data_IF_107452397865
#
_entry.id   IF_107452397865
#
_cell.length_a   1.000
_cell.length_b   1.000
_cell.length_c   1.000
_cell.angle_alpha   90.00
_cell.angle_beta   90.00
_cell.angle_gamma   90.00
#
_symmetry.space_group_name_H-M   'P 1'
#
loop_
_entity.id
_entity.type
_entity.pdbx_description
1 polymer ?
#
# COMPACT_ATOMS: atom_id res chain seq x y z
N UNK A 1 -0.18 -2.71 -2.91
CA UNK A 1 -0.98 -2.13 -2.13
C UNK A 1 -2.58 -2.66 -2.88
N UNK A 2 -3.26 -2.59 -1.90
CA UNK A 2 -4.80 -2.86 -2.23
C UNK A 2 -5.75 -1.66 -2.29
N UNK A 3 -7.11 -2.01 -3.26
CA UNK A 3 -7.54 -0.39 -3.48
C UNK A 3 -8.53 -0.24 -2.69
N UNK A 4 -9.68 -1.66 -1.62
CA UNK A 4 -10.55 -1.45 -0.88
C UNK A 4 -9.76 -1.61 0.14
N UNK A 5 -8.60 -1.91 0.42
CA UNK A 5 -8.01 -1.57 1.93
C UNK A 5 -7.33 -0.39 1.78
N UNK A 6 -7.51 0.53 1.08
CA UNK A 6 -6.63 2.05 0.56
C UNK A 6 -5.28 1.52 1.87
N UNK A 7 -4.40 0.48 1.80
CA UNK A 7 -3.48 0.53 2.25
C UNK A 7 -2.39 -0.75 1.80
N UNK A 8 -1.46 -1.01 2.62
CA UNK A 8 -0.23 -1.90 1.98
C UNK A 8 -0.11 -3.64 2.43
N UNK A 9 -0.66 -4.26 2.32
CA UNK A 9 -1.46 -5.63 2.76
C UNK A 9 -0.30 -6.62 3.10
N UNK A 10 1.01 -6.54 2.22
CA UNK A 10 1.97 -7.18 1.78
C UNK A 10 3.23 -6.58 3.03
N UNK A 11 2.91 -5.20 3.16
CA UNK A 11 4.14 -4.59 3.94
C UNK A 11 3.69 -4.97 5.45
N UNK A 12 2.54 -5.37 5.92
CA UNK A 12 2.54 -6.48 6.87
C UNK A 12 2.64 -7.74 7.46
N UNK A 13 1.64 -8.15 6.59
CA UNK A 13 1.88 -9.56 6.53
C UNK A 13 2.30 -10.27 6.47
N UNK A 14 3.79 -9.71 5.26
CA UNK A 14 4.77 -10.60 5.31
C UNK A 14 5.77 -10.40 6.06
N UNK A 15 6.06 -8.92 6.35
CA UNK A 15 6.90 -8.93 8.07
C UNK A 15 6.56 -9.94 9.02
N UNK A 16 4.92 -9.77 9.29
CA UNK A 16 4.83 -10.70 10.56
C UNK A 16 5.21 -12.63 10.21
N UNK A 17 5.04 -12.50 8.58
CA UNK A 17 5.04 -13.94 8.80
C UNK A 17 6.43 -14.28 8.41
N UNK A 18 7.26 -13.62 7.83
CA UNK A 18 8.98 -13.42 8.14
C UNK A 18 9.49 -13.62 9.61
N UNK A 19 8.71 -12.73 10.44
CA UNK A 19 9.04 -12.35 11.86
C UNK A 19 8.84 -13.74 12.55
N UNK A 20 7.34 -14.49 12.12
CA UNK A 20 7.20 -15.60 12.90
C UNK A 20 7.78 -17.06 12.77
N UNK A 21 8.70 -16.72 11.63
CA UNK A 21 9.86 -18.19 11.25
C UNK A 21 11.00 -18.00 12.04
N UNK A 22 11.17 -17.79 13.04
CA UNK A 22 12.43 -18.45 13.78
C UNK A 22 13.34 -19.24 13.39
N UNK A 23 14.71 -19.57 13.05
CA UNK A 23 15.68 -20.51 12.44
C UNK A 23 15.13 -22.09 13.12
N UNK A 24 14.65 -22.19 14.43
CA UNK A 24 14.13 -23.42 14.80
C UNK A 24 12.60 -24.09 13.82
N UNK A 25 11.63 -22.69 13.43
CA UNK A 25 10.39 -23.00 13.48
C UNK A 25 10.50 -23.03 11.74
N UNK A 26 11.61 -22.84 11.05
CA UNK A 26 11.45 -22.35 9.43
C UNK A 26 11.37 -23.90 8.64
N UNK A 27 12.13 -24.48 9.61
CA UNK A 27 12.29 -26.37 8.97
C UNK A 27 10.95 -26.75 8.97
N UNK A 28 9.91 -26.88 9.82
CA UNK A 28 8.57 -26.79 10.46
C UNK A 28 7.06 -26.38 9.07
N UNK A 29 7.89 -25.63 8.54
CA UNK A 29 6.64 -24.67 8.00
C UNK A 29 7.36 -25.25 5.85
N UNK A 30 6.34 -25.71 5.06
CA UNK A 30 7.19 -25.87 3.76
C UNK A 30 6.59 -24.20 3.28
N UNK A 31 7.05 -24.21 1.98
CA UNK A 31 6.61 -23.15 1.12
C UNK A 31 5.21 -22.55 0.66
N UNK A 32 4.68 -23.68 0.48
CA UNK A 32 3.31 -23.63 0.16
C UNK A 32 2.07 -22.95 0.68
N UNK A 33 2.57 -23.81 2.24
CA UNK A 33 1.61 -23.17 3.37
C UNK A 33 2.15 -21.78 3.50
N UNK A 34 3.37 -21.39 3.78
CA UNK A 34 3.66 -20.13 3.56
C UNK A 34 2.53 -19.35 2.91
N UNK A 35 3.40 -19.45 1.69
CA UNK A 35 2.39 -18.89 0.32
C UNK A 35 0.50 -18.92 0.78
N UNK A 36 0.33 -19.80 1.21
CA UNK A 36 -1.61 -19.90 1.66
C UNK A 36 -1.76 -19.14 2.66
N UNK A 37 -0.53 -18.93 3.76
CA UNK A 37 -0.76 -17.76 5.01
C UNK A 37 -0.85 -16.20 4.30
N UNK A 38 0.14 -16.39 3.40
CA UNK A 38 0.06 -15.04 3.04
C UNK A 38 -0.81 -14.55 1.74
N UNK A 39 -1.40 -15.16 1.44
CA UNK A 39 -2.91 -15.13 0.70
C UNK A 39 -4.17 -14.58 1.54
N UNK A 40 -4.08 -15.65 2.27
CA UNK A 40 -5.24 -15.89 3.64
C UNK A 40 -5.32 -14.25 4.28
N UNK A 41 -3.88 -13.72 4.65
CA UNK A 41 -4.15 -12.52 5.07
C UNK A 41 -4.33 -11.29 4.29
N UNK A 42 -3.92 -11.30 2.90
CA UNK A 42 -4.45 -10.28 1.37
C UNK A 42 -6.00 -10.59 1.87
N UNK A 43 -6.32 -11.60 1.85
CA UNK A 43 -8.40 -11.80 1.62
C UNK A 43 -8.71 -11.07 2.77
N UNK A 44 -7.94 -11.28 4.21
CA UNK A 44 -8.95 -10.80 5.54
C UNK A 44 -8.49 -9.63 5.34
N UNK A 45 -7.93 -8.59 5.08
CA UNK A 45 -7.09 -7.62 4.99
C UNK A 45 -8.25 -6.88 4.06
N UNK A 46 -7.93 -6.97 3.02
CA UNK A 46 -9.31 -7.07 1.41
C UNK A 46 -10.34 -6.82 2.27
N UNK A 47 -10.91 -7.77 2.93
CA UNK A 47 -12.20 -8.11 3.34
C UNK A 47 -12.91 -7.32 4.10
N UNK A 48 -11.99 -6.65 5.40
CA UNK A 48 -11.96 -5.64 6.40
C UNK A 48 -11.62 -4.37 5.60
N UNK A 49 -11.15 -4.47 4.92
CA UNK A 49 -11.04 -3.29 4.15
C UNK A 49 -12.79 -2.81 3.12
N UNK A 50 -13.28 -3.70 2.53
CA UNK A 50 -14.08 -3.71 1.70
C UNK A 50 -15.19 -3.15 2.79
N UNK A 51 -15.51 -4.20 3.82
CA UNK A 51 -16.36 -3.85 5.09
C UNK A 51 -16.66 -2.61 5.84
N UNK A 52 -15.79 -2.09 5.68
CA UNK A 52 -15.32 -0.09 6.38
C UNK A 52 -15.06 0.45 5.78
N UNK A 53 -14.37 0.76 4.83
CA UNK A 53 -13.95 1.87 3.65
C UNK A 53 -14.63 2.06 2.70
N UNK A 54 -14.93 3.19 2.35
CA UNK A 54 -13.65 4.31 2.40
C UNK A 54 -14.30 5.06 3.89
N UNK A 55 -15.43 5.44 4.87
CA UNK A 55 -15.72 5.52 5.82
C UNK A 55 -14.38 5.67 6.66
N UNK A 56 -13.76 4.43 7.44
CA UNK A 56 -12.60 4.46 7.93
C UNK A 56 -11.37 5.14 7.87
N UNK A 57 -11.14 5.41 6.41
CA UNK A 57 -10.21 5.64 5.96
C UNK A 57 -10.10 7.30 6.08
N UNK A 58 -11.32 7.74 5.27
CA UNK A 58 -11.72 9.38 5.84
C UNK A 58 -12.00 9.84 7.12
N UNK A 59 -12.50 8.89 8.14
CA UNK A 59 -12.15 9.06 9.44
C UNK A 59 -10.71 9.37 10.09
N UNK A 60 -9.66 9.04 9.70
CA UNK A 60 -8.68 9.35 9.89
C UNK A 60 -7.44 7.74 9.99
N UNK A 61 -8.41 6.79 10.06
CA UNK A 61 -7.48 5.72 10.57
C UNK A 61 -6.73 5.47 9.08
N UNK A 62 -5.11 5.02 9.80
CA UNK A 62 -4.28 4.26 8.80
C UNK A 62 -4.83 2.66 8.57
N UNK A 63 -5.64 2.27 7.45
CA UNK A 63 -5.76 1.06 7.17
C UNK A 63 -4.48 -0.02 7.38
N UNK A 64 -3.47 0.22 6.97
CA UNK A 64 -2.56 -0.65 6.98
C UNK A 64 -2.24 -0.88 7.93
N UNK A 65 -2.21 -0.16 8.69
CA UNK A 65 -2.17 -0.49 10.63
C UNK A 65 -3.33 -1.18 11.17
N UNK A 66 -4.34 -0.71 11.15
CA UNK A 66 -5.65 -1.19 11.68
C UNK A 66 -5.95 -2.77 11.47
N UNK A 67 -6.24 -2.67 9.81
CA UNK A 67 -6.67 -3.72 9.36
C UNK A 67 -5.60 -5.01 9.40
N UNK A 68 -4.34 -4.36 9.42
CA UNK A 68 -2.91 -5.17 8.94
C UNK A 68 -2.93 -6.18 10.40
N UNK A 69 -2.98 -5.55 11.25
CA UNK A 69 -2.77 -6.73 12.48
C UNK A 69 -3.71 -7.69 12.92
N UNK A 70 -5.12 -7.58 12.55
CA UNK A 70 -5.96 -8.75 12.17
C UNK A 70 -5.69 -9.71 11.47
N UNK A 71 -5.49 -9.27 10.10
CA UNK A 71 -5.23 -9.98 8.86
C UNK A 71 -3.89 -10.61 9.29
N UNK A 72 -2.78 -10.00 9.48
CA UNK A 72 -1.31 -10.61 9.49
C UNK A 72 -1.70 -11.21 11.03
N UNK A 73 -2.35 -11.27 12.01
CA UNK A 73 -3.01 -12.75 13.18
C UNK A 73 -3.12 -14.23 12.37
N UNK A 74 -4.39 -13.44 11.80
CA UNK A 74 -4.62 -14.55 10.81
C UNK A 74 -3.91 -15.84 9.83
N UNK A 75 -2.72 -14.55 9.66
CA UNK A 75 -1.94 -15.17 8.69
C UNK A 75 -0.71 -16.26 9.50
N UNK A 76 -0.57 -16.13 10.49
CA UNK A 76 0.49 -16.71 11.44
C UNK A 76 -0.75 -17.58 12.69
N UNK A 77 -1.74 -17.56 12.30
CA UNK A 77 -2.60 -18.61 13.05
C UNK A 77 -2.88 -19.77 12.23
N UNK A 78 -3.06 -19.27 11.23
CA UNK A 78 -2.67 -20.17 9.74
C UNK A 78 -1.74 -20.98 9.75
N UNK A 79 -0.74 -20.43 9.31
CA UNK A 79 1.05 -20.72 9.33
C UNK A 79 1.21 -22.16 10.45
N UNK A 80 1.51 -21.25 11.92
CA UNK A 80 1.47 -22.13 12.92
C UNK A 80 0.69 -23.16 13.24
N UNK A 81 -0.57 -23.98 12.38
CA UNK A 81 -1.67 -24.32 13.25
C UNK A 81 -2.49 -24.22 14.10
N UNK A 82 -2.83 -22.64 14.87
CA UNK A 82 -3.39 -22.45 15.81
C UNK A 82 -5.09 -22.58 15.45
N UNK A 83 -5.38 -23.53 16.55
CA UNK A 83 -7.01 -23.35 16.57
C UNK A 83 -7.47 -22.21 17.47
N UNK A 84 -7.35 -21.42 18.28
CA UNK A 84 -7.64 -20.40 18.96
C UNK A 84 -7.95 -18.69 18.14
N UNK A 85 -8.21 -19.22 16.66
CA UNK A 85 -8.34 -18.00 16.11
C UNK A 85 -9.53 -16.85 16.22
N UNK A 86 -10.98 -17.58 16.45
CA UNK A 86 -11.15 -16.49 17.26
C UNK A 86 -10.94 -15.57 18.29
N UNK A 87 -10.40 -15.91 19.16
CA UNK A 87 -9.49 -15.73 19.95
C UNK A 87 -8.58 -14.51 19.77
N UNK A 88 -8.19 -14.87 19.06
CA UNK A 88 -6.44 -14.02 18.45
C UNK A 88 -7.17 -12.74 17.37
N UNK A 89 -8.03 -13.42 16.97
CA UNK A 89 -8.97 -12.06 15.94
C UNK A 89 -9.25 -11.11 17.34
N UNK A 90 -10.17 -11.35 17.95
CA UNK A 90 -10.64 -10.76 19.02
C UNK A 90 -9.65 -9.38 19.80
N UNK A 91 -8.74 -10.39 20.29
CA UNK A 91 -7.34 -9.89 20.68
C UNK A 91 -6.44 -8.45 19.45
N UNK A 92 -6.61 -8.96 18.68
CA UNK A 92 -5.50 -8.56 17.76
C UNK A 92 -6.76 -6.80 17.29
N UNK A 93 -8.08 -7.28 17.22
CA UNK A 93 -9.15 -6.00 17.33
C UNK A 93 -8.98 -5.22 18.43
N UNK A 94 -8.78 -5.36 19.19
CA UNK A 94 -8.31 -4.58 20.93
C UNK A 94 -7.27 -4.10 20.68
N UNK A 95 -6.01 -4.19 19.61
CA UNK A 95 -4.66 -3.55 19.65
C UNK A 95 -5.07 -2.73 18.10
N UNK A 96 -6.05 -2.54 17.44
CA UNK A 96 -5.78 -2.01 16.27
C UNK A 96 -6.10 -0.03 16.54
N UNK A 97 -4.94 0.19 15.95
CA UNK A 97 -4.54 1.61 16.55
C UNK A 97 -4.02 2.32 14.91
N UNK A 98 -3.54 3.70 14.83
CA UNK A 98 -2.75 3.95 14.24
C UNK A 98 -3.33 5.47 13.05
N UNK A 99 -2.99 6.40 12.77
CA UNK A 99 -3.85 7.35 12.52
C UNK A 99 -3.07 7.85 11.12
N UNK A 100 -3.86 8.27 10.27
CA UNK A 100 -3.37 9.08 8.95
C UNK A 100 -2.43 10.40 9.10
N UNK A 101 -2.62 10.74 10.07
CA UNK A 101 -1.99 12.24 10.19
C UNK A 101 -0.18 12.21 10.20
N UNK A 102 0.10 10.96 10.46
CA UNK A 102 1.60 10.74 10.40
C UNK A 102 2.15 11.02 8.94
N UNK A 103 1.20 10.73 7.95
CA UNK A 103 1.75 10.58 6.52
C UNK A 103 2.66 11.76 6.29
N UNK A 104 3.11 11.13 5.31
CA UNK A 104 4.35 12.46 5.16
C UNK A 104 5.73 11.96 6.01
N UNK A 105 5.52 11.42 7.06
CA UNK A 105 6.58 11.38 8.20
C UNK A 105 7.20 9.77 7.94
N UNK A 106 8.05 9.04 8.67
CA UNK A 106 8.72 8.28 8.88
C UNK A 106 8.09 6.94 9.77
N UNK A 107 6.54 7.90 10.33
CA UNK A 107 6.13 6.72 11.64
C UNK A 107 4.84 6.26 10.74
N UNK A 108 4.52 6.88 9.37
CA UNK A 108 3.78 5.92 8.65
C UNK A 108 4.61 4.70 8.06
N UNK A 109 5.66 4.45 7.77
CA UNK A 109 6.37 3.13 7.78
C UNK A 109 6.35 2.33 9.03
N UNK A 110 6.72 2.90 9.88
CA UNK A 110 6.95 2.17 11.47
C UNK A 110 5.39 1.75 11.69
N UNK A 111 4.46 2.01 11.45
CA UNK A 111 3.04 1.84 11.81
C UNK A 111 3.03 0.03 11.32
N UNK A 112 3.55 0.22 10.00
CA UNK A 112 2.99 -1.06 9.36
C UNK A 112 3.98 -2.82 10.77
N UNK A 113 5.24 -2.09 10.59
CA UNK A 113 6.42 -3.00 11.57
C UNK A 113 5.41 -2.78 13.07
N UNK A 114 5.06 -2.11 13.89
CA UNK A 114 4.14 -2.11 15.09
C UNK A 114 2.89 -3.46 15.10
N UNK A 115 2.20 -2.94 13.62
CA UNK A 115 1.00 -4.35 13.18
C UNK A 115 1.67 -5.49 13.63
N UNK A 116 2.78 -5.85 12.28
CA UNK A 116 3.21 -7.17 12.35
C UNK A 116 3.72 -7.57 13.65
N UNK A 117 4.52 -6.71 14.39
CA UNK A 117 4.89 -7.25 15.82
C UNK A 117 3.51 -7.51 16.51
N UNK A 118 2.52 -6.52 16.96
CA UNK A 118 1.34 -6.66 17.73
C UNK A 118 0.96 -8.32 17.09
N UNK A 119 0.99 -8.32 15.93
CA UNK A 119 -0.10 -9.77 15.46
C UNK A 119 1.44 -10.91 16.03
N UNK A 120 2.15 -10.72 16.09
CA UNK A 120 3.12 -11.96 16.61
C UNK A 120 2.93 -12.11 18.36
N UNK A 121 2.86 -11.06 18.94
CA UNK A 121 2.63 -10.83 20.24
C UNK A 121 1.35 -11.43 20.74
N UNK A 122 0.34 -11.08 19.99
CA UNK A 122 -0.97 -11.71 20.36
C UNK A 122 -1.33 -12.92 20.50
N UNK A 123 -0.49 -14.01 18.87
CA UNK A 123 -0.25 -15.13 19.25
C UNK A 123 0.56 -15.60 20.42
N UNK A 124 1.46 -14.89 20.78
CA UNK A 124 2.44 -15.73 22.12
C UNK A 124 1.75 -15.40 23.27
N UNK A 125 0.66 -14.19 23.46
CA UNK A 125 -0.47 -13.86 24.71
C UNK A 125 -1.24 -14.98 25.02
N UNK A 126 -2.04 -15.31 23.96
CA UNK A 126 -2.89 -16.56 23.71
C UNK A 126 -2.02 -17.95 24.16
N UNK A 127 -0.67 -17.98 23.32
CA UNK A 127 -0.31 -19.53 23.57
C UNK A 127 0.39 -19.65 25.40
N UNK A 128 0.78 -18.18 25.81
CA UNK A 128 1.25 -18.01 27.22
C UNK A 128 -0.55 -18.32 28.25
N UNK A 129 -1.18 -18.63 27.83
CA UNK A 129 -2.59 -19.22 27.83
C UNK A 129 -3.72 -17.63 28.63
N UNK A 130 -2.97 -16.76 27.96
CA UNK A 130 -4.24 -15.30 27.86
C UNK A 130 -5.61 -16.15 27.19
N UNK A 131 -6.80 -15.78 27.66
CA UNK A 131 -8.11 -15.85 27.07
C UNK A 131 -8.60 -14.71 26.55
N UNK A 132 -9.78 -15.24 25.58
CA UNK A 132 -10.60 -14.05 25.10
C UNK A 132 -11.94 -14.93 24.69
N UNK A 133 -13.11 -14.66 25.37
CA UNK A 133 -14.20 -15.16 24.70
C UNK A 133 -14.69 -13.97 23.81
N UNK A 134 -14.97 -12.86 23.76
CA UNK A 134 -15.56 -11.63 23.51
C UNK A 134 -15.44 -11.93 21.94
N UNK A 135 -16.64 -11.22 21.47
CA UNK A 135 -16.78 -11.26 19.91
C UNK A 135 -16.10 -9.84 19.25
N UNK A 136 -15.13 -10.40 18.55
CA UNK A 136 -14.49 -9.06 17.63
C UNK A 136 -15.54 -8.04 17.36
N UNK A 137 -16.36 -8.22 16.72
CA UNK A 137 -17.53 -7.81 15.48
C UNK A 137 -18.11 -7.36 16.40
N UNK A 138 -18.80 -7.27 17.94
CA UNK A 138 -19.97 -7.05 18.41
C UNK A 138 -20.76 -5.31 17.57
N UNK A 139 -21.52 -5.58 17.71
CA UNK A 139 -22.26 -4.37 17.15
C UNK A 139 -22.59 -3.01 17.82
N UNK A 140 -22.06 -2.91 19.01
CA UNK A 140 -22.04 -1.66 20.02
C UNK A 140 -20.67 -1.44 20.10
N UNK A 141 -19.87 -2.41 20.67
CA UNK A 141 -18.32 -2.17 21.11
C UNK A 141 -17.37 -2.76 20.51
N UNK A 142 -17.92 -3.52 19.55
CA UNK A 142 -16.63 -4.63 18.54
C UNK A 142 -16.30 -3.64 17.23
N UNK A 143 -15.18 -3.72 16.65
CA UNK A 143 -14.26 -3.09 15.88
C UNK A 143 -15.11 -2.53 14.82
N UNK A 144 -15.97 -2.86 14.36
CA UNK A 144 -17.01 -2.00 12.87
C UNK A 144 -17.64 -0.87 13.94
N UNK A 145 -18.01 -0.87 14.96
CA UNK A 145 -18.77 -0.37 15.79
C UNK A 145 -18.18 0.93 16.09
N UNK A 146 -16.93 1.04 16.66
CA UNK A 146 -15.85 2.05 16.58
C UNK A 146 -15.30 2.48 15.73
N UNK A 147 -14.83 1.47 14.43
CA UNK A 147 -13.64 1.93 13.51
C UNK A 147 -14.17 2.64 12.27
N UNK A 148 -15.97 2.64 12.40
CA UNK A 148 -16.42 3.00 10.60
C UNK A 148 -17.62 3.12 11.32
N UNK A 149 -18.72 4.08 10.77
CA UNK A 149 -19.91 5.06 10.89
C UNK A 149 -20.42 4.17 9.24
N UNK A 150 -20.02 3.33 8.29
CA UNK A 150 -20.81 2.31 7.35
C UNK A 150 -20.00 1.79 7.31
N UNK A 151 -20.97 0.51 7.62
CA UNK A 151 -20.19 -1.08 7.91
C UNK A 151 -21.09 -1.98 7.08
N UNK A 152 -20.03 -2.75 6.25
CA UNK A 152 -20.95 -3.84 5.30
C UNK A 152 -20.41 -5.19 5.45
N UNK A 153 -20.50 -5.52 7.26
CA UNK A 153 -20.48 -6.96 7.45
C UNK A 153 -20.60 -8.13 6.09
N UNK A 154 -21.19 -8.18 5.59
CA UNK A 154 -21.58 -9.12 4.22
C UNK A 154 -20.69 -9.10 3.52
N UNK A 155 -19.67 -8.23 3.27
CA UNK A 155 -18.24 -7.79 2.78
C UNK A 155 -17.27 -8.76 3.35
N UNK A 156 -17.18 -9.22 4.20
CA UNK A 156 -16.48 -10.35 4.95
C UNK A 156 -16.92 -11.81 4.64
N UNK A 157 -17.70 -11.76 3.82
CA UNK A 157 -18.29 -13.41 3.52
C UNK A 157 -18.67 -13.85 2.13
N UNK A 158 -18.94 -12.50 1.67
CA UNK A 158 -19.21 -12.54 0.35
C UNK A 158 -18.30 -12.99 -0.96
N UNK A 159 -18.86 -14.00 -1.44
CA UNK A 159 -17.52 -14.88 -2.61
C UNK A 159 -16.80 -15.53 -1.68
N UNK A 160 -16.35 -16.29 -0.73
CA UNK A 160 -14.78 -16.61 0.19
C UNK A 160 -14.59 -17.59 -0.99
N UNK A 161 -13.91 -17.64 -1.60
CA UNK A 161 -13.04 -18.62 -1.72
C UNK A 161 -13.28 -19.05 -3.53
N UNK A 162 -13.82 -17.92 -3.79
CA UNK A 162 -14.44 -17.79 -5.26
C UNK A 162 -13.50 -16.85 -6.12
N UNK A 163 -12.95 -15.57 -5.46
CA UNK A 163 -12.40 -14.58 -6.03
C UNK A 163 -11.56 -13.80 -5.09
N UNK A 164 -10.07 -14.21 -5.13
CA UNK A 164 -9.01 -14.12 -3.99
C UNK A 164 -8.32 -12.47 -4.90
N UNK A 165 -8.85 -12.39 -3.54
CA UNK A 165 -8.43 -10.71 -3.63
C UNK A 165 -6.36 -10.56 -3.66
N UNK A 166 -5.91 -11.31 -3.27
CA UNK A 166 -4.62 -11.22 -3.70
C UNK A 166 -3.93 -10.46 -5.55
N UNK A 167 -5.13 -11.38 -6.32
CA UNK A 167 -5.40 -11.18 -7.41
C UNK A 167 -5.45 -9.16 -8.05
N UNK A 168 -6.10 -8.79 -6.79
CA UNK A 168 -6.06 -7.86 -6.97
C UNK A 168 -4.87 -6.32 -6.02
N UNK A 169 -3.94 -6.91 -5.69
CA UNK A 169 -2.85 -6.63 -5.48
C UNK A 169 -2.11 -5.58 -6.20
N UNK A 170 -2.03 -4.18 -5.87
CA UNK A 170 -0.91 -3.38 -7.01
C UNK A 170 0.30 -3.54 -6.86
N UNK A 171 1.22 -3.66 -7.79
CA UNK A 171 2.92 -3.28 -7.36
C UNK A 171 3.15 -1.70 -7.64
N UNK A 172 3.80 -0.97 -6.51
CA UNK A 172 3.99 0.01 -6.77
C UNK A 172 4.99 0.74 -7.66
N UNK A 173 4.89 1.42 -8.57
CA UNK A 173 6.07 2.06 -9.53
C UNK A 173 7.03 3.29 -9.18
N UNK A 174 6.81 3.79 -8.27
CA UNK A 174 7.27 4.92 -7.65
C UNK A 174 7.26 4.93 -6.48
N UNK A 175 8.37 5.54 -5.46
CA UNK A 175 8.44 5.56 -4.10
C UNK A 175 7.70 6.59 -3.37
N UNK A 176 6.92 7.45 -4.10
CA UNK A 176 5.79 7.97 -3.26
C UNK A 176 3.91 7.39 -3.19
N UNK A 177 2.84 8.27 -2.28
CA UNK A 177 1.80 7.56 -2.13
C UNK A 177 1.48 6.94 -4.09
N UNK A 178 0.57 5.83 -3.53
CA UNK A 178 -0.11 5.30 -4.99
C UNK A 178 -1.53 5.80 -5.52
N UNK A 179 -1.81 6.62 -4.38
CA UNK A 179 -3.02 7.80 -4.50
C UNK A 179 -2.28 8.38 -6.01
N UNK A 180 -1.42 9.26 -5.96
CA UNK A 180 -1.11 9.97 -6.75
C UNK A 180 -0.29 9.07 -8.68
N UNK A 181 -0.43 7.50 -8.18
CA UNK A 181 0.31 6.98 -9.43
C UNK A 181 -0.40 7.15 -10.77
N UNK A 182 -1.75 7.82 -10.55
CA UNK A 182 -2.31 7.50 -11.82
C UNK A 182 -2.28 9.03 -12.62
N UNK A 183 -1.95 10.16 -11.45
CA UNK A 183 -1.59 11.53 -11.85
C UNK A 183 -0.35 11.82 -12.39
N UNK A 184 0.46 10.98 -11.84
CA UNK A 184 2.04 10.77 -12.15
C UNK A 184 2.02 10.47 -13.84
N UNK A 185 1.33 9.18 -13.95
CA UNK A 185 1.43 8.54 -15.37
C UNK A 185 0.77 9.45 -16.53
N UNK A 186 -0.45 10.39 -16.20
CA UNK A 186 -0.68 11.52 -16.83
C UNK A 186 0.05 12.61 -17.23
N UNK A 187 0.96 12.45 -16.06
CA UNK A 187 2.04 14.30 -15.94
C UNK A 187 3.46 13.64 -17.02
N UNK A 188 3.63 12.37 -17.06
CA UNK A 188 4.78 11.76 -17.89
C UNK A 188 4.27 11.71 -18.99
N UNK A 189 3.04 10.80 -19.50
CA UNK A 189 2.28 11.66 -20.78
C UNK A 189 2.87 13.08 -21.36
N UNK A 190 2.02 13.70 -20.25
CA UNK A 190 2.17 15.30 -21.00
C UNK A 190 3.33 16.04 -20.92
N UNK A 191 4.51 15.45 -20.08
CA UNK A 191 6.47 15.99 -20.12
C UNK A 191 7.23 15.72 -21.77
N UNK A 192 6.51 14.61 -22.05
CA UNK A 192 7.27 14.39 -23.86
C UNK A 192 6.39 14.75 -24.43
N UNK A 193 5.62 15.71 -24.53
CA UNK A 193 4.58 16.62 -25.45
C UNK A 193 4.45 18.22 -25.09
N UNK A 194 5.35 18.37 -23.98
CA UNK A 194 5.62 19.87 -23.39
C UNK A 194 7.21 20.27 -23.92
N UNK A 195 7.33 21.25 -24.52
CA UNK A 195 8.38 21.55 -24.87
C UNK A 195 9.27 22.44 -24.35
N UNK A 196 8.76 23.74 -23.22
CA UNK A 196 8.87 24.12 -22.31
C UNK A 196 8.30 24.70 -21.18
N UNK A 197 8.81 23.94 -19.46
CA UNK A 197 8.14 24.04 -18.24
C UNK A 197 7.48 25.75 -18.13
N UNK A 198 8.48 26.46 -18.87
CA UNK A 198 7.80 28.21 -18.61
C UNK A 198 7.13 28.69 -19.20
N UNK A 199 6.05 27.97 -20.43
CA UNK A 199 5.30 28.35 -20.91
C UNK A 199 3.54 28.01 -20.82
N UNK A 200 4.13 27.03 -19.22
CA UNK A 200 3.00 26.91 -18.65
C UNK A 200 2.12 27.75 -17.75
N UNK A 201 0.85 28.24 -18.14
CA UNK A 201 0.27 29.03 -17.72
C UNK A 201 -0.78 28.79 -16.47
N UNK A 202 -1.25 27.52 -16.70
CA UNK A 202 -2.11 26.76 -15.37
C UNK A 202 -2.55 25.44 -15.40
N UNK A 203 -2.55 24.50 -14.74
CA UNK A 203 -2.59 22.88 -14.50
C UNK A 203 -4.00 22.57 -13.53
N UNK A 204 -4.67 22.26 -14.03
CA UNK A 204 -5.89 21.74 -13.76
C UNK A 204 -5.36 19.98 -13.23
N UNK A 205 -6.00 19.95 -12.11
CA UNK A 205 -5.66 18.31 -11.65
C UNK A 205 -7.64 17.77 -11.47
N UNK A 206 -7.74 16.90 -12.31
CA UNK A 206 -9.29 16.55 -12.08
C UNK A 206 -9.43 14.96 -11.33
N UNK A 207 -9.97 14.98 -9.87
CA UNK A 207 -10.16 13.28 -9.59
C UNK A 207 -11.56 13.36 -8.86
N UNK A 208 -11.86 11.76 -9.01
CA UNK A 208 -13.20 11.26 -8.18
C UNK A 208 -12.89 12.07 -7.10
N UNK A 209 -14.22 12.42 -6.26
CA UNK A 209 -14.28 12.83 -4.82
C UNK A 209 -13.87 12.06 -4.14
N UNK A 210 -12.35 12.24 -3.30
CA UNK A 210 -11.91 11.55 -2.08
C UNK A 210 -10.69 10.84 -2.24
N UNK A 211 -10.51 10.61 -3.72
CA UNK A 211 -9.46 9.81 -4.60
C UNK A 211 -8.19 10.31 -4.07
N UNK A 212 -8.23 11.92 -3.90
CA UNK A 212 -7.24 12.44 -3.56
C UNK A 212 -6.54 12.40 -1.54
N UNK A 213 -7.51 11.89 -1.34
CA UNK A 213 -7.78 11.69 0.07
C UNK A 213 -6.19 11.68 0.78
N UNK A 214 -5.51 10.95 0.42
CA UNK A 214 -4.06 10.45 1.13
C UNK A 214 -3.13 11.42 0.66
N UNK A 215 -3.49 12.85 -0.09
CA UNK A 215 -2.70 13.55 -0.77
C UNK A 215 -2.73 14.87 0.15
N UNK A 216 -2.42 14.98 1.35
CA UNK A 216 -2.43 16.21 2.19
C UNK A 216 -1.94 17.39 2.09
N UNK A 217 -0.99 16.95 1.31
CA UNK A 217 -0.39 18.47 1.15
C UNK A 217 -0.27 19.27 0.07
N UNK A 218 -0.86 20.30 0.32
CA UNK A 218 -1.19 21.34 -1.21
C UNK A 218 -0.02 22.32 -1.10
N UNK A 219 0.82 22.32 -0.31
CA UNK A 219 2.25 23.54 -0.46
C UNK A 219 3.08 22.59 0.43
N UNK A 220 4.47 22.37 0.23
CA UNK A 220 5.17 21.27 0.65
C UNK A 220 6.64 22.17 1.07
N UNK A 221 6.88 21.60 1.84
CA UNK A 221 8.15 22.54 3.11
C UNK A 221 9.62 21.36 2.82
N UNK A 222 9.43 20.49 2.76
CA UNK A 222 10.32 19.15 2.49
C UNK A 222 10.14 18.08 1.41
N UNK A 223 10.86 18.09 0.73
CA UNK A 223 10.60 16.88 -0.15
C UNK A 223 10.11 15.53 0.00
N UNK A 224 10.04 14.99 1.28
CA UNK A 224 9.18 14.14 1.59
C UNK A 224 7.81 14.31 1.94
N UNK A 225 7.35 15.54 1.91
CA UNK A 225 6.38 15.68 2.25
C UNK A 225 5.71 15.92 0.61
N UNK A 226 6.41 15.72 -0.32
CA UNK A 226 5.99 15.52 -1.70
C UNK A 226 5.30 14.42 -2.05
N UNK A 227 5.85 13.31 -1.60
CA UNK A 227 5.58 12.23 -1.59
C UNK A 227 3.86 11.72 -1.48
N UNK A 228 3.44 13.03 -0.65
CA UNK A 228 1.87 13.08 -0.27
C UNK A 228 1.20 14.53 -1.11
N UNK A 229 1.87 14.78 -2.04
CA UNK A 229 1.10 15.85 -2.54
C UNK A 229 1.06 16.27 -4.28
N UNK A 230 0.25 16.70 -5.01
CA UNK A 230 -0.31 15.94 -6.48
C UNK A 230 0.26 17.01 -6.96
N UNK A 231 0.63 18.27 -6.13
CA UNK A 231 1.06 19.22 -6.74
C UNK A 231 2.42 19.15 -7.16
N UNK A 232 3.13 18.75 -5.84
CA UNK A 232 4.72 19.11 -5.93
C UNK A 232 5.06 17.23 -6.77
N UNK A 233 4.50 16.67 -7.17
CA UNK A 233 4.31 15.37 -8.03
C UNK A 233 4.79 15.77 -9.00
N UNK A 234 3.31 16.13 -10.01
CA UNK A 234 3.23 16.70 -11.39
C UNK A 234 3.88 18.13 -11.91
N UNK A 235 4.36 19.01 -10.55
CA UNK A 235 5.47 19.85 -10.90
C UNK A 235 6.33 19.46 -11.00
N UNK A 236 6.95 18.58 -10.69
CA UNK A 236 8.51 18.21 -10.61
C UNK A 236 8.74 17.06 -11.58
N UNK A 237 7.69 16.72 -12.35
CA UNK A 237 7.25 15.25 -13.13
C UNK A 237 7.68 16.55 -14.49
N UNK A 238 6.87 17.47 -14.57
CA UNK A 238 6.66 18.24 -15.61
C UNK A 238 7.98 18.96 -15.66
N UNK A 239 9.02 19.21 -15.10
CA UNK A 239 10.42 20.05 -14.80
C UNK A 239 11.24 18.50 -15.13
N UNK A 240 11.15 17.70 -15.68
CA UNK A 240 11.89 16.59 -15.73
C UNK A 240 12.79 16.03 -14.46
N UNK A 241 12.25 16.22 -13.21
CA UNK A 241 12.90 15.52 -12.20
C UNK A 241 13.11 14.35 -11.96
N UNK A 242 14.00 13.29 -11.49
CA UNK A 242 13.57 12.42 -11.45
C UNK A 242 13.54 12.17 -10.26
N UNK A 243 12.36 11.18 -9.92
CA UNK A 243 11.50 11.07 -8.74
C UNK A 243 11.82 9.97 -7.65
N UNK A 244 13.14 9.57 -7.69
CA UNK A 244 13.68 8.03 -6.86
C UNK A 244 13.77 8.46 -5.51
N UNK A 245 14.49 7.76 -4.43
CA UNK A 245 14.17 7.90 -2.88
C UNK A 245 15.37 8.98 -2.84
N UNK A 246 16.09 9.21 -3.47
CA UNK A 246 17.39 10.50 -3.35
C UNK A 246 16.43 11.68 -3.26
N UNK A 247 15.58 12.12 -4.41
CA UNK A 247 15.04 13.09 -4.90
C UNK A 247 14.36 13.64 -3.48
N UNK A 248 13.41 12.49 -2.44
CA UNK A 248 12.84 12.93 -1.82
C UNK A 248 13.10 12.55 -0.02
N UNK A 249 14.78 12.29 -0.03
CA UNK A 249 15.52 12.93 1.15
C UNK A 249 16.34 13.77 0.96
N UNK A 250 16.28 15.09 0.11
CA UNK A 250 16.64 16.12 0.10
C UNK A 250 16.23 17.06 1.22
N UNK A 251 16.97 18.12 1.55
CA UNK A 251 16.46 18.93 3.08
C UNK A 251 15.46 19.95 2.53
N UNK A 252 15.49 20.54 1.52
CA UNK A 252 14.89 21.34 0.56
C UNK A 252 13.83 21.42 -0.53
N UNK A 253 12.85 21.78 -0.90
CA UNK A 253 12.29 21.93 -2.37
C UNK A 253 12.86 22.70 -3.02
N UNK A 254 13.22 22.25 -3.97
CA UNK A 254 13.71 23.19 -5.29
C UNK A 254 12.61 24.40 -5.74
N UNK A 255 13.39 24.98 -5.78
CA UNK A 255 12.65 27.16 -5.95
C UNK A 255 11.42 26.88 -7.40
N UNK A 256 11.81 25.96 -8.42
CA UNK A 256 11.22 26.04 -9.66
C UNK A 256 9.87 25.29 -9.42
N UNK A 257 10.01 23.82 -8.25
CA UNK A 257 9.00 23.31 -8.10
C UNK A 257 8.07 24.04 -7.32
N UNK A 258 8.41 24.85 -6.31
CA UNK A 258 7.68 25.01 -5.94
C UNK A 258 6.95 26.42 -6.51
N UNK A 259 7.42 27.69 -7.49
CA UNK A 259 6.65 28.20 -8.63
C UNK A 259 5.99 27.05 -9.22
N UNK A 260 5.87 26.13 -9.39
CA UNK A 260 5.09 25.70 -10.77
C UNK A 260 3.72 25.49 -10.18
N UNK A 261 4.34 24.48 -8.92
CA UNK A 261 2.76 24.34 -7.55
C UNK A 261 1.90 25.10 -7.62
N UNK A 262 2.41 26.74 -7.41
CA UNK A 262 1.50 27.56 -7.60
C UNK A 262 0.92 28.09 -8.33
N UNK A 263 0.74 27.05 -9.66
CA UNK A 263 -0.16 26.93 -10.82
C UNK A 263 -0.96 26.05 -11.04
N UNK A 264 -0.91 24.75 -10.16
CA UNK A 264 -1.80 23.91 -9.83
C UNK A 264 -3.07 23.53 -9.03
N UNK A 265 -3.99 23.69 -9.79
CA UNK A 265 -5.60 23.68 -8.74
C UNK A 265 -6.14 22.16 -8.89
N UNK A 266 -6.91 21.52 -8.01
CA UNK A 266 -7.30 20.46 -7.81
C UNK A 266 -8.76 20.81 -7.85
N UNK A 267 -9.35 19.90 -8.80
CA UNK A 267 -11.08 19.72 -9.41
C UNK A 267 -11.34 18.51 -9.36
N UNK A 268 -12.71 18.53 -8.54
CA UNK A 268 -13.28 16.75 -8.56
C UNK A 268 -14.43 16.70 -9.35
N UNK A 269 -14.82 15.91 -10.05
CA UNK A 269 -15.38 15.36 -11.37
C UNK A 269 -15.80 14.06 -10.77
N UNK A 270 -17.01 14.04 -10.49
CA UNK A 270 -17.44 12.44 -10.34
C UNK A 270 -17.65 11.99 -11.79
N UNK A 271 -16.87 11.04 -12.16
CA UNK A 271 -17.27 10.07 -13.65
C UNK A 271 -17.75 8.58 -12.87
N UNK A 272 -19.26 8.21 -13.84
CA UNK A 272 -20.00 7.40 -13.24
C UNK A 272 -19.34 5.92 -12.89
N UNK A 273 -18.05 6.04 -14.46
CA UNK A 273 -17.63 4.76 -14.43
C UNK A 273 -16.47 4.42 -14.31
N UNK A 274 -15.24 5.35 -13.74
CA UNK A 274 -14.56 4.87 -13.39
C UNK A 274 -13.75 6.01 -11.98
N UNK A 275 -13.80 5.65 -11.00
CA UNK A 275 -13.62 6.51 -10.02
C UNK A 275 -12.03 6.27 -9.38
N UNK A 276 -10.90 5.62 -10.86
CA UNK A 276 -10.11 5.87 -10.19
C UNK A 276 -9.47 6.62 -11.55
N UNK A 277 -10.19 7.06 -12.43
CA UNK A 277 -9.58 8.33 -13.57
C UNK A 277 -9.06 9.44 -12.93
N UNK A 278 -8.21 9.56 -13.48
CA UNK A 278 -7.23 11.33 -13.43
C UNK A 278 -7.44 11.51 -14.48
N UNK A 279 -7.37 13.15 -14.66
CA UNK A 279 -7.48 14.06 -15.95
C UNK A 279 -6.30 14.99 -15.43
N UNK A 280 -5.09 15.17 -16.15
CA UNK A 280 -4.70 16.70 -15.98
C UNK A 280 -4.73 17.25 -17.89
N UNK A 281 -4.83 18.68 -17.15
CA UNK A 281 -5.13 19.84 -18.11
C UNK A 281 -4.38 21.03 -18.08
N UNK A 282 -3.47 20.88 -18.34
CA UNK A 282 -2.25 22.42 -18.93
C UNK A 282 -2.71 23.35 -20.28
N UNK A 283 -2.75 24.76 -19.34
CA UNK A 283 -2.92 25.84 -20.63
C UNK A 283 -1.56 26.39 -20.62
N UNK A 284 -1.24 26.53 -21.51
CA UNK A 284 -0.25 27.87 -22.15
C UNK A 284 -0.05 28.71 -22.40
N UNK A 285 0.35 29.72 -22.27
CA UNK A 285 0.39 31.13 -22.49
C UNK A 285 0.11 31.34 -23.37
N UNK A 286 0.46 31.01 -24.85
CA UNK A 286 -0.12 31.05 -26.40
C UNK A 286 -1.18 30.19 -26.50
N UNK A 287 -2.26 29.93 -25.10
CA UNK A 287 -3.24 30.15 -25.68
C UNK A 287 -4.01 28.29 -25.71
N UNK A 288 -2.54 27.54 -26.37
CA UNK A 288 -2.96 25.79 -26.37
C UNK A 288 -3.19 25.29 -25.02
N UNK A 289 -3.82 24.08 -25.50
CA UNK A 289 -4.25 23.12 -24.20
C UNK A 289 -3.80 21.67 -24.42
N UNK A 290 -2.89 21.23 -23.46
CA UNK A 290 -2.43 19.60 -23.41
C UNK A 290 -3.11 19.29 -22.37
N UNK A 291 -3.64 17.95 -22.56
CA UNK A 291 -4.21 17.08 -22.13
C UNK A 291 -3.79 15.74 -21.80
N UNK A 292 -4.32 14.68 -20.72
CA UNK A 292 -3.73 13.28 -20.46
C UNK A 292 -4.69 13.07 -19.41
N UNK A 293 -4.99 11.55 -19.77
CA UNK A 293 -5.53 10.91 -18.44
C UNK A 293 -5.03 9.67 -18.17
N UNK A 294 -5.64 8.83 -17.17
CA UNK A 294 -5.14 7.87 -16.58
C UNK A 294 -5.94 7.01 -16.50
N UNK A 295 -6.35 5.97 -16.38
CA UNK A 295 -7.59 5.35 -16.09
C UNK A 295 -7.64 4.55 -15.10
N UNK A 296 -5.84 3.70 -15.23
CA UNK A 296 -5.38 2.41 -14.22
C UNK A 296 -3.73 2.90 -14.21
N UNK A 297 -3.53 3.25 -13.13
CA UNK A 297 -1.97 3.41 -13.39
C UNK A 297 -1.08 1.79 -13.58
N UNK A 298 0.13 2.11 -13.95
CA UNK A 298 1.00 1.16 -13.76
C UNK A 298 1.29 0.43 -12.70
N UNK A 299 1.41 -1.15 -12.87
CA UNK A 299 1.21 -2.28 -11.85
C UNK A 299 -0.26 -2.54 -11.17
N UNK A 300 -0.97 -1.58 -11.97
CA UNK A 300 -2.23 -2.35 -10.62
C UNK A 300 -2.80 -3.47 -12.09
N UNK A 301 -4.13 -4.15 -11.37
CA UNK A 301 -4.55 -5.48 -11.70
C UNK A 301 -5.14 -5.27 -13.30
N UNK A 302 -5.57 -4.03 -13.72
CA UNK A 302 -5.69 -3.56 -15.03
C UNK A 302 -4.80 -3.27 -15.89
N UNK A 303 -3.27 -3.17 -15.64
CA UNK A 303 -2.42 -2.65 -16.03
C UNK A 303 -0.83 -2.79 -15.71
N UNK A 304 -0.72 -4.24 -15.71
CA UNK A 304 0.35 -5.17 -14.82
C UNK A 304 1.24 -4.94 -15.46
N UNK A 305 2.79 -5.28 -14.54
CA UNK A 305 3.68 -5.28 -14.85
C UNK A 305 4.26 -6.71 -15.34
N UNK A 306 5.33 -6.86 -16.61
CA UNK A 306 5.77 -7.92 -16.89
C UNK A 306 6.70 -8.56 -15.99
N UNK A 307 7.11 -9.95 -16.17
CA UNK A 307 8.16 -10.70 -15.41
C UNK A 307 9.05 -10.18 -15.81
N UNK A 308 9.26 -9.49 -16.43
CA UNK A 308 10.63 -8.85 -16.91
C UNK A 308 10.73 -7.70 -16.24
N UNK A 309 9.91 -6.84 -16.24
CA UNK A 309 9.63 -5.13 -15.62
C UNK A 309 9.53 -6.13 -13.88
N UNK A 310 8.93 -7.10 -13.55
CA UNK A 310 9.24 -7.12 -11.58
C UNK A 310 10.60 -7.32 -11.51
N UNK A 311 11.31 -8.35 -12.43
CA UNK A 311 12.61 -8.60 -11.99
C UNK A 311 13.45 -7.81 -12.10
N UNK A 312 13.18 -6.55 -12.72
CA UNK A 312 14.64 -5.35 -13.20
C UNK A 312 13.54 -4.56 -11.69
N UNK A 313 13.09 -4.46 -11.29
CA UNK A 313 12.67 -3.65 -9.87
C UNK A 313 12.97 -4.42 -9.14
N UNK A 314 12.75 -5.92 -9.09
CA UNK A 314 13.51 -6.88 -7.89
C UNK A 314 15.19 -6.49 -7.55
N UNK A 315 15.96 -6.15 -8.76
CA UNK A 315 17.32 -6.41 -9.10
C UNK A 315 17.64 -4.73 -8.73
N UNK A 316 16.78 -3.88 -8.98
CA UNK A 316 16.77 -2.38 -8.70
C UNK A 316 17.12 -1.94 -6.60
N UNK A 317 15.67 -3.20 -6.42
CA UNK A 317 15.80 -2.86 -4.89
C UNK A 317 17.24 -3.56 -4.02
N UNK A 318 17.00 -4.40 -4.55
CA UNK A 318 18.31 -5.38 -4.10
C UNK A 318 19.80 -4.27 -3.90
N UNK A 319 19.80 -3.89 -5.14
CA UNK A 319 21.30 -3.32 -5.81
C UNK A 319 22.69 -4.23 -5.54
N UNK A 320 22.60 -5.83 -5.79
CA UNK A 320 23.62 -6.39 -5.19
C UNK A 320 23.38 -7.75 -6.27
N UNK A 321 23.95 -7.95 -7.54
CA UNK A 321 23.81 -8.58 -8.33
C UNK A 321 23.93 -10.36 -7.78
N UNK A 322 24.44 -10.87 -6.68
CA UNK A 322 25.08 -12.08 -6.27
C UNK A 322 23.69 -12.00 -5.49
N UNK A 323 23.51 -11.26 -4.40
CA UNK A 323 22.24 -11.25 -3.76
C UNK A 323 21.06 -11.70 -4.33
N UNK A 324 20.95 -10.82 -5.35
CA UNK A 324 19.56 -10.67 -6.44
C UNK A 324 19.72 -12.12 -6.75
N UNK A 325 20.89 -12.49 -7.84
CA UNK A 325 20.60 -13.98 -7.89
C UNK A 325 20.27 -15.27 -7.23
N UNK A 326 20.43 -15.52 -5.86
CA UNK A 326 20.20 -16.32 -5.06
C UNK A 326 18.67 -15.91 -4.63
N UNK A 327 17.97 -14.63 -4.34
CA UNK A 327 17.42 -14.46 -3.64
C UNK A 327 15.99 -14.49 -4.55
N UNK A 328 16.45 -15.09 -6.25
CA UNK A 328 15.45 -14.89 -7.17
C UNK A 328 15.42 -16.16 -7.82
N UNK A 329 16.22 -17.07 -7.54
CA UNK A 329 15.97 -18.82 -7.18
C UNK A 329 15.57 -19.21 -6.21
N UNK A 330 15.57 -18.49 -5.45
CA UNK A 330 15.13 -19.13 -4.32
C UNK A 330 13.46 -18.92 -4.33
N UNK A 331 13.40 -17.39 -4.24
CA UNK A 331 11.67 -16.95 -4.63
C UNK A 331 11.44 -17.74 -5.80
N UNK A 332 12.01 -18.16 -6.68
CA UNK A 332 11.41 -19.27 -8.17
C UNK A 332 10.81 -20.49 -7.17
N UNK A 333 11.80 -21.11 -6.22
CA UNK A 333 10.94 -22.28 -6.04
C UNK A 333 10.33 -22.40 -4.88
N UNK A 334 9.64 -21.24 -4.50
CA UNK A 334 8.61 -21.16 -3.26
C UNK A 334 7.43 -22.11 -4.04
N UNK A 335 6.60 -22.04 -5.13
CA UNK A 335 5.51 -22.82 -5.67
C UNK A 335 5.78 -24.21 -5.61
N UNK A 336 7.04 -24.35 -5.68
CA UNK A 336 7.17 -26.54 -5.56
C UNK A 336 7.83 -27.19 -3.92
N UNK A 337 6.84 -26.14 -3.01
CA UNK A 337 6.69 -26.64 -1.47
C UNK A 337 7.98 -27.25 -0.84
N UNK A 338 8.75 -26.09 -1.08
CA UNK A 338 10.68 -26.75 -0.31
C UNK A 338 10.27 -26.12 1.12
N UNK A 339 11.34 -26.51 1.34
CA UNK A 339 11.56 -25.86 2.81
C UNK A 339 12.20 -24.53 3.12
N UNK A 340 11.60 -23.89 3.92
CA UNK A 340 11.50 -21.94 4.13
C UNK A 340 12.91 -21.99 4.16
N UNK A 341 13.74 -22.57 4.96
CA UNK A 341 15.21 -22.25 5.08
C UNK A 341 15.66 -21.61 4.87
N UNK A 342 15.71 -21.70 3.26
CA UNK A 342 17.05 -21.43 2.12
C UNK A 342 16.52 -19.91 1.82
N UNK A 343 15.30 -20.15 1.29
CA UNK A 343 14.49 -18.73 1.11
C UNK A 343 14.70 -17.83 2.66
N UNK A 344 14.76 -18.39 3.47
CA UNK A 344 14.94 -17.17 4.97
C UNK A 344 15.83 -16.91 4.97
N UNK A 345 17.38 -17.52 4.50
CA UNK A 345 18.60 -16.97 4.90
C UNK A 345 18.66 -16.30 3.60
N UNK A 346 18.43 -16.49 2.17
CA UNK A 346 18.28 -15.62 1.06
C UNK A 346 17.59 -14.21 1.51
N UNK A 347 16.63 -14.12 1.76
CA UNK A 347 15.84 -13.04 2.37
C UNK A 347 16.58 -12.24 3.64
N UNK A 348 17.35 -12.92 4.32
CA UNK A 348 18.21 -11.94 5.41
C UNK A 348 19.40 -11.50 4.95
N UNK A 349 20.18 -11.87 4.08
CA UNK A 349 21.47 -11.15 2.88
C UNK A 349 20.47 -10.00 2.23
N UNK A 350 19.14 -9.83 2.30
CA UNK A 350 19.11 -8.42 1.62
C UNK A 350 18.82 -7.64 2.83
N UNK A 351 18.51 -7.77 4.23
CA UNK A 351 18.22 -6.70 5.31
C UNK A 351 19.58 -6.27 5.36
#
# INVERSE_FOLDING_TARGET
>A
MHFDVRGHPSAVILSALFASLSSEKSSLVNSQRFLTAYIIGVEVMARLGKAVNPAHYLKGWHSTATLGRIAATCAICYLHKKDFLAQAIALAATQASGMRMVFGSPIKALHAGMAAQSAIQVVEWIEAGLSLEQNAFDENIGFFALFTEKRSPQALLEKWGENWQIAQLWFKTYPYCSAAAGIADAAYQLREELDDPNEIKQILLFFYPNADAALIYRAVQKPSEGRFSAEYLVAAILLGKRLDFQHFEQAECEPDICKLMTKIDRLYQATPENKRAVIIVIRLKNGAILQAQSDYPKGSPMKPYSDEELSQKLAQAINNEAIYRDFSQSLSALPEGVEMNAFIQAYQSIL
#
